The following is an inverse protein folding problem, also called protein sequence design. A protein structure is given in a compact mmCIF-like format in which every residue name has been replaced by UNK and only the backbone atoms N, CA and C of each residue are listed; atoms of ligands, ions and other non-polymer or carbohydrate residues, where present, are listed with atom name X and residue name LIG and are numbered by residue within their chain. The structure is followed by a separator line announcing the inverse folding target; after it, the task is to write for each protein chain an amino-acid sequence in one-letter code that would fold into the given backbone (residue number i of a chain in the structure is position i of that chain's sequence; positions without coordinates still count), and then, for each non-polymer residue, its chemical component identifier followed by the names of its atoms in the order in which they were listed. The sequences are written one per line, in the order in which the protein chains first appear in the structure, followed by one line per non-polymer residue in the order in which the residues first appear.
data_IF_446360835990
#
_entry.id   IF_446360835990
#
_cell.length_a   1.000
_cell.length_b   1.000
_cell.length_c   1.000
_cell.angle_alpha   90.00
_cell.angle_beta   90.00
_cell.angle_gamma   90.00
#
_symmetry.space_group_name_H-M   'P 1'
#
loop_
_entity.id
_entity.type
_entity.pdbx_description
1 polymer ?
#
# COMPACT_ATOMS: atom_id res chain seq x y z
N UNK A 1 -27.16 7.04 2.46
CA UNK A 1 -27.47 5.48 3.76
C UNK A 1 -27.20 3.83 3.12
N UNK A 2 -27.86 3.79 1.66
CA UNK A 2 -27.82 2.61 1.13
C UNK A 2 -26.69 2.11 0.57
N UNK A 3 -25.45 2.70 0.56
CA UNK A 3 -24.62 2.50 -0.32
C UNK A 3 -23.28 1.59 1.11
N UNK A 4 -23.17 1.87 1.92
CA UNK A 4 -22.25 1.53 2.82
C UNK A 4 -23.00 -0.31 3.37
N UNK A 5 -24.62 -0.51 2.97
CA UNK A 5 -24.85 -1.88 3.50
C UNK A 5 -24.73 -2.67 2.16
N UNK A 6 -24.73 -2.04 0.84
CA UNK A 6 -23.76 -3.06 -0.22
C UNK A 6 -22.52 -3.44 -0.49
N UNK A 7 -22.03 -2.10 0.02
CA UNK A 7 -20.18 -2.35 0.20
C UNK A 7 -19.70 -3.84 1.16
N UNK A 8 -20.40 -3.97 1.77
CA UNK A 8 -20.12 -5.09 3.10
C UNK A 8 -20.80 -6.13 3.49
N UNK A 9 -21.69 -6.37 1.92
CA UNK A 9 -22.70 -7.56 2.41
C UNK A 9 -21.90 -8.42 1.30
N UNK A 10 -20.97 -8.22 0.99
CA UNK A 10 -19.87 -9.69 0.06
C UNK A 10 -18.78 -9.91 0.74
N UNK A 11 -18.63 -9.22 1.62
CA UNK A 11 -17.09 -9.84 2.68
C UNK A 11 -17.22 -11.30 3.31
N UNK A 12 -15.82 -12.61 2.75
CA UNK A 12 -16.11 -13.44 3.21
C UNK A 12 -15.26 -13.24 4.88
N UNK A 13 -15.91 -13.46 5.69
CA UNK A 13 -15.38 -12.99 6.85
C UNK A 13 -14.58 -13.80 7.16
N UNK A 14 -14.03 -15.08 7.28
CA UNK A 14 -12.79 -16.01 7.15
C UNK A 14 -12.19 -15.34 6.13
N UNK A 15 -12.21 -14.66 5.24
CA UNK A 15 -11.30 -14.11 4.44
C UNK A 15 -10.19 -13.19 5.38
N UNK A 16 -11.18 -11.92 5.82
CA UNK A 16 -10.61 -10.82 6.84
C UNK A 16 -9.72 -11.96 8.09
N UNK A 17 -10.60 -12.91 8.96
CA UNK A 17 -9.83 -13.54 9.80
C UNK A 17 -8.55 -13.81 9.75
N UNK A 18 -8.38 -14.85 8.09
CA UNK A 18 -7.14 -15.33 8.05
C UNK A 18 -5.63 -14.02 7.86
N UNK A 19 -6.40 -13.31 7.27
CA UNK A 19 -5.70 -11.54 6.53
C UNK A 19 -5.42 -11.32 8.17
N UNK A 20 -6.22 -11.17 9.17
CA UNK A 20 -5.43 -10.78 10.53
C UNK A 20 -4.54 -11.84 10.92
N UNK A 21 -5.39 -12.71 10.66
CA UNK A 21 -4.03 -14.10 11.76
C UNK A 21 -2.87 -13.66 11.04
N UNK A 22 -2.49 -13.43 10.05
CA UNK A 22 -1.01 -13.54 9.31
C UNK A 22 -0.80 -11.97 9.44
N UNK A 23 -1.32 -11.02 9.79
CA UNK A 23 -1.07 -9.62 10.30
C UNK A 23 -0.28 -9.63 11.34
N UNK A 24 -0.73 -10.26 12.14
CA UNK A 24 -0.21 -10.45 13.45
C UNK A 24 0.58 -11.33 13.44
N UNK A 25 0.88 -12.28 12.92
CA UNK A 25 1.99 -13.06 12.70
C UNK A 25 3.23 -12.40 12.33
N UNK A 26 3.18 -11.57 11.20
CA UNK A 26 4.09 -10.75 10.37
C UNK A 26 4.30 -9.56 11.53
N UNK A 27 3.42 -8.68 12.30
CA UNK A 27 3.80 -8.16 12.90
C UNK A 27 4.71 -8.31 14.48
N UNK A 28 4.41 -9.31 14.74
CA UNK A 28 5.12 -10.11 15.75
C UNK A 28 6.52 -10.56 15.48
N UNK A 29 6.83 -11.13 14.23
CA UNK A 29 8.15 -11.23 13.69
C UNK A 29 8.94 -9.35 13.90
N UNK A 30 7.94 -8.66 13.73
CA UNK A 30 8.63 -7.31 13.58
C UNK A 30 8.98 -6.35 14.64
N UNK A 31 8.15 -7.13 15.45
CA UNK A 31 8.50 -6.86 17.15
C UNK A 31 9.65 -7.15 17.98
N UNK A 32 9.41 -8.41 17.27
CA UNK A 32 11.25 -8.89 17.90
C UNK A 32 12.45 -8.81 17.36
N UNK A 33 12.12 -8.56 15.82
CA UNK A 33 13.40 -7.51 15.34
C UNK A 33 13.47 -6.34 16.04
N UNK A 34 12.90 -5.83 16.38
CA UNK A 34 13.08 -4.19 17.01
C UNK A 34 13.48 -4.36 18.23
N UNK A 35 12.57 -5.45 19.48
CA UNK A 35 13.34 -5.18 20.24
C UNK A 35 14.62 -5.97 20.83
N UNK A 36 15.15 -6.99 19.93
CA UNK A 36 16.16 -7.97 19.99
C UNK A 36 17.57 -6.83 19.41
N UNK A 37 17.36 -6.12 18.59
CA UNK A 37 18.19 -5.07 17.67
C UNK A 37 18.27 -3.65 18.87
N UNK A 38 17.08 -3.08 19.79
CA UNK A 38 17.72 -2.10 21.09
C UNK A 38 17.87 -3.15 21.53
N UNK A 39 17.91 -4.36 22.36
CA UNK A 39 18.48 -5.11 23.11
C UNK A 39 19.83 -5.23 23.17
N UNK A 40 20.38 -5.48 22.00
CA UNK A 40 21.42 -6.04 21.21
C UNK A 40 22.66 -4.07 21.45
N UNK A 41 22.15 -3.26 21.38
CA UNK A 41 22.60 -1.85 21.57
C UNK A 41 22.47 -1.31 23.10
N UNK A 42 22.04 -1.83 23.69
CA UNK A 42 21.56 -1.52 25.03
C UNK A 42 20.51 -0.07 24.92
N UNK A 43 19.86 0.37 24.34
CA UNK A 43 19.10 1.58 24.08
C UNK A 43 18.07 1.05 24.12
N UNK A 44 17.03 1.84 24.64
CA UNK A 44 15.49 1.98 25.01
C UNK A 44 14.73 2.17 23.60
N UNK A 45 13.84 1.55 23.61
CA UNK A 45 12.45 1.15 22.32
C UNK A 45 11.10 1.81 23.19
N UNK A 46 10.53 2.56 22.00
CA UNK A 46 9.42 2.46 22.43
C UNK A 46 8.50 2.17 21.27
N UNK A 47 6.76 2.39 21.79
CA UNK A 47 5.87 2.05 20.51
C UNK A 47 5.83 2.32 19.64
N UNK A 48 6.24 3.51 19.07
CA UNK A 48 6.50 4.09 17.39
C UNK A 48 7.55 3.06 16.44
N UNK A 49 8.75 2.18 17.34
CA UNK A 49 9.69 2.01 16.96
C UNK A 49 9.25 0.68 16.39
N UNK A 50 7.66 0.04 17.36
CA UNK A 50 7.43 -1.05 16.53
C UNK A 50 6.05 -0.95 15.20
N UNK A 51 5.53 0.37 15.70
CA UNK A 51 4.55 0.67 15.10
C UNK A 51 5.15 0.99 13.60
N UNK A 52 5.91 1.72 13.37
CA UNK A 52 6.93 2.26 12.27
C UNK A 52 7.20 1.01 11.13
N UNK A 53 8.04 -0.01 11.77
CA UNK A 53 8.78 -1.28 11.66
C UNK A 53 7.19 -2.74 11.01
N UNK A 54 6.37 -2.34 11.84
CA UNK A 54 5.25 -3.11 11.39
C UNK A 54 4.40 -2.48 9.85
N UNK A 55 4.59 -1.31 10.02
CA UNK A 55 3.95 -0.29 8.79
C UNK A 55 4.32 -0.32 7.77
N UNK A 56 5.79 -0.22 8.06
CA UNK A 56 6.99 0.08 6.80
C UNK A 56 7.72 -0.63 6.40
N UNK A 57 7.57 -2.07 6.71
CA UNK A 57 7.90 -3.59 6.28
C UNK A 57 7.86 -3.56 4.44
N UNK A 58 8.79 -3.85 3.68
CA UNK A 58 8.78 -4.21 2.55
C UNK A 58 8.13 -5.51 2.28
N UNK A 59 8.90 -6.62 3.28
CA UNK A 59 8.28 -7.78 3.34
C UNK A 59 6.69 -8.00 3.44
N UNK A 60 6.50 -7.39 3.75
CA UNK A 60 5.25 -6.76 4.00
C UNK A 60 4.22 -6.83 3.46
N UNK A 61 3.99 -5.30 2.40
CA UNK A 61 3.67 -4.66 1.85
C UNK A 61 3.50 -5.56 0.13
N UNK A 62 5.24 -5.65 -0.16
CA UNK A 62 5.10 -6.38 -1.53
C UNK A 62 5.27 -7.79 -1.19
N UNK A 63 4.97 -8.99 -0.46
CA UNK A 63 5.06 -10.55 -0.68
C UNK A 63 3.43 -10.52 0.22
N UNK A 64 2.88 -9.82 0.69
CA UNK A 64 1.47 -10.34 1.14
C UNK A 64 0.32 -8.96 0.94
N UNK A 65 0.79 -7.79 1.14
CA UNK A 65 -0.48 -6.85 0.80
C UNK A 65 -0.39 -7.18 -0.59
N UNK A 66 0.67 -6.89 -1.71
CA UNK A 66 0.41 -6.64 -2.97
C UNK A 66 -0.42 -8.00 -3.93
N UNK A 67 0.23 -8.95 -3.86
CA UNK A 67 -0.15 -9.85 -4.50
C UNK A 67 -1.86 -9.98 -3.98
N UNK A 68 -2.18 -10.24 -2.52
CA UNK A 68 -3.59 -10.65 -2.35
C UNK A 68 -4.71 -9.16 -2.94
N UNK A 69 -3.78 -7.77 -2.95
CA UNK A 69 -4.34 -6.93 -3.65
C UNK A 69 -4.89 -7.02 -4.79
N UNK A 70 -3.67 -7.57 -5.54
CA UNK A 70 -3.76 -7.21 -7.46
C UNK A 70 -4.57 -8.24 -7.87
N UNK A 71 -4.31 -9.92 -6.97
CA UNK A 71 -5.57 -10.60 -6.91
C UNK A 71 -7.26 -10.38 -6.61
N UNK A 72 -7.25 -9.72 -6.00
CA UNK A 72 -8.46 -9.47 -5.54
C UNK A 72 -9.03 -7.98 -6.50
N UNK A 73 -7.91 -7.11 -6.59
CA UNK A 73 -8.52 -6.27 -7.59
C UNK A 73 -8.97 -7.22 -9.04
N UNK A 74 -8.14 -8.06 -9.40
CA UNK A 74 -8.44 -8.30 -10.85
C UNK A 74 -9.22 -9.15 -10.76
N UNK A 75 -9.95 -9.77 -9.67
CA UNK A 75 -11.17 -10.60 -9.80
C UNK A 75 -12.36 -9.85 -9.39
N UNK A 76 -12.65 -8.65 -9.05
CA UNK A 76 -13.47 -7.77 -8.73
C UNK A 76 -13.88 -6.83 -10.67
N UNK A 77 -12.50 -6.32 -11.06
CA UNK A 77 -12.21 -6.40 -12.86
C UNK A 77 -13.19 -7.32 -13.05
N UNK A 78 -13.42 -8.32 -13.29
CA UNK A 78 -14.08 -9.45 -14.21
C UNK A 78 -15.26 -9.60 -13.71
N UNK A 79 -15.69 -9.12 -12.20
CA UNK A 79 -16.48 -9.74 -11.79
C UNK A 79 -17.90 -8.89 -12.05
N UNK A 80 -17.40 -7.40 -11.53
CA UNK A 80 -17.77 -6.09 -12.08
C UNK A 80 -18.21 -5.62 -13.42
N UNK A 81 -17.49 -6.52 -14.46
CA UNK A 81 -17.43 -6.21 -15.72
C UNK A 81 -18.42 -6.99 -16.13
N UNK A 82 -20.03 -7.11 -15.52
CA UNK A 82 -21.17 -7.52 -15.92
C UNK A 82 -21.84 -6.58 -17.20
N UNK A 83 -22.25 -7.24 -18.44
CA UNK A 83 -22.72 -6.41 -19.53
C UNK A 83 -24.52 -5.52 -18.64
N UNK A 84 -25.03 -6.26 -17.82
CA UNK A 84 -26.20 -6.19 -16.64
C UNK A 84 -25.72 -4.75 -15.75
N UNK A 85 -24.66 -5.00 -15.29
CA UNK A 85 -23.74 -3.99 -14.17
C UNK A 85 -23.88 -2.89 -15.48
N UNK A 86 -22.77 -3.13 -16.37
CA UNK A 86 -22.25 -1.65 -17.18
C UNK A 86 -23.43 -0.83 -17.78
N UNK A 87 -24.87 -1.17 -17.77
CA UNK A 87 -26.53 -0.94 -18.30
C UNK A 87 -26.55 0.42 -17.59
N UNK A 88 -26.17 -0.56 -16.22
CA UNK A 88 -26.79 0.51 -14.98
C UNK A 88 -25.71 2.01 -15.17
N UNK A 89 -24.60 1.97 -15.37
CA UNK A 89 -23.31 2.81 -15.07
C UNK A 89 -23.39 4.20 -16.43
N UNK A 90 -24.08 3.56 -17.14
CA UNK A 90 -24.33 4.25 -18.74
C UNK A 90 -22.94 5.06 -19.34
N UNK A 91 -21.82 4.63 -18.30
CA UNK A 91 -20.32 5.28 -18.75
C UNK A 91 -19.47 4.68 -18.37
N UNK A 92 -18.29 3.69 -18.61
CA UNK A 92 -17.40 3.02 -18.28
C UNK A 92 -16.50 3.80 -17.36
N UNK A 93 -17.00 4.82 -17.55
CA UNK A 93 -15.70 6.14 -16.01
C UNK A 93 -16.42 6.08 -15.14
N UNK A 94 -17.66 5.94 -15.03
CA UNK A 94 -18.77 5.33 -13.72
C UNK A 94 -18.67 4.23 -13.08
N UNK A 95 -17.92 3.70 -13.85
CA UNK A 95 -17.95 2.60 -13.16
C UNK A 95 -16.26 1.94 -12.91
N UNK A 96 -15.44 2.82 -13.40
CA UNK A 96 -14.22 2.71 -12.64
C UNK A 96 -14.35 3.89 -11.18
N UNK A 97 -14.81 4.88 -11.43
CA UNK A 97 -15.24 5.77 -9.87
C UNK A 97 -15.55 4.87 -9.03
N UNK A 98 -17.05 4.26 -9.30
CA UNK A 98 -17.70 3.30 -9.06
C UNK A 98 -16.99 2.25 -7.78
N UNK A 99 -16.04 1.40 -8.42
CA UNK A 99 -15.17 0.49 -8.55
C UNK A 99 -14.14 0.77 -7.66
N UNK A 100 -13.80 2.06 -7.80
CA UNK A 100 -12.09 2.63 -7.13
C UNK A 100 -12.67 2.94 -5.84
N UNK A 101 -13.94 3.27 -5.26
CA UNK A 101 -14.76 4.11 -4.06
C UNK A 101 -15.69 2.52 -3.46
N UNK A 102 -15.67 1.63 -3.96
CA UNK A 102 -15.79 0.29 -3.20
C UNK A 102 -14.68 -0.64 -3.06
N UNK A 103 -12.88 0.03 -3.59
CA UNK A 103 -12.14 -0.55 -3.12
C UNK A 103 -11.39 -0.04 -2.06
N UNK A 104 -11.60 2.04 -1.78
CA UNK A 104 -10.93 2.74 -0.71
C UNK A 104 -11.46 2.07 0.37
N UNK A 105 -12.61 1.71 0.13
CA UNK A 105 -13.11 1.18 1.59
C UNK A 105 -13.19 -0.08 2.24
N UNK A 106 -12.71 -1.25 1.07
CA UNK A 106 -11.48 -2.09 0.81
C UNK A 106 -10.15 -2.20 2.08
N UNK A 107 -9.74 -0.77 1.19
CA UNK A 107 -8.42 -0.70 2.07
C UNK A 107 -8.35 0.08 3.14
N UNK A 108 -9.51 0.70 3.24
CA UNK A 108 -9.64 1.11 5.00
C UNK A 108 -9.62 0.12 5.81
N UNK A 109 -10.59 -0.73 5.91
CA UNK A 109 -10.36 -2.31 6.54
C UNK A 109 -9.48 -2.62 6.72
N UNK A 110 -8.87 -3.20 5.58
CA UNK A 110 -7.38 -3.68 5.87
C UNK A 110 -6.74 -2.79 6.75
N UNK A 111 -6.47 -1.41 6.66
CA UNK A 111 -5.49 -0.57 7.27
C UNK A 111 -5.87 -0.32 9.03
N UNK A 112 -6.86 -0.83 9.35
CA UNK A 112 -7.72 -0.50 10.33
C UNK A 112 -7.22 -2.11 11.14
N UNK A 113 -7.58 -3.14 10.25
CA UNK A 113 -7.11 -4.35 10.30
C UNK A 113 -5.41 -4.54 10.88
N UNK A 114 -4.33 -4.13 10.04
CA UNK A 114 -2.96 -3.85 10.11
C UNK A 114 -2.68 -2.74 11.06
N UNK A 115 -3.37 -1.73 11.82
CA UNK A 115 -3.58 -0.88 12.52
C UNK A 115 -3.43 -1.47 14.06
N UNK A 116 -4.35 -2.21 14.41
CA UNK A 116 -4.21 -3.02 15.38
C UNK A 116 -3.60 -4.05 15.50
N UNK A 117 -3.16 -5.01 14.36
CA UNK A 117 -1.99 -5.45 14.48
C UNK A 117 -0.97 -4.91 15.07
N UNK A 118 -0.56 -4.32 14.11
CA UNK A 118 0.15 -3.29 15.36
C UNK A 118 0.35 -2.84 16.32
N UNK A 119 -0.97 -2.01 16.67
CA UNK A 119 -0.74 -1.49 18.39
C UNK A 119 -1.19 -2.62 19.10
N UNK A 120 -1.42 -3.61 18.59
CA UNK A 120 -1.21 -5.29 20.02
C UNK A 120 -0.34 -5.54 19.87
N UNK A 121 0.88 -5.44 19.01
CA UNK A 121 2.35 -5.91 19.29
C UNK A 121 3.66 -4.93 20.51
N UNK A 122 2.38 -3.83 20.52
CA UNK A 122 3.54 -2.42 21.03
C UNK A 122 3.13 -2.36 22.75
N UNK A 123 2.46 -3.87 22.94
CA UNK A 123 1.95 -4.13 24.44
C UNK A 123 3.11 -4.18 25.33
N UNK A 124 3.06 -3.97 26.60
CA UNK A 124 4.31 -3.96 27.53
C UNK A 124 5.70 -2.98 26.71
N UNK A 125 5.27 -2.50 26.03
CA UNK A 125 6.42 -1.18 25.50
C UNK A 125 6.11 -0.06 26.29
N UNK A 126 6.85 0.77 26.54
CA UNK A 126 6.58 1.76 26.93
C UNK A 126 6.11 3.23 25.82
N UNK A 127 5.33 3.94 26.15
CA UNK A 127 4.33 4.87 25.60
C UNK A 127 4.92 6.18 25.77
N UNK A 128 5.62 6.86 24.63
CA UNK A 128 6.60 8.36 24.63
C UNK A 128 5.87 9.14 23.45
N UNK A 129 5.81 10.36 24.03
CA UNK A 129 5.18 11.39 22.76
C UNK A 129 6.05 11.73 21.51
N UNK A 130 7.44 10.88 21.75
CA UNK A 130 8.33 11.61 20.96
C UNK A 130 9.31 10.01 20.63
N UNK A 131 10.56 10.25 19.37
CA UNK A 131 11.16 9.68 19.28
C UNK A 131 11.97 8.73 20.31
N UNK A 132 12.19 7.15 20.55
CA UNK A 132 13.06 6.40 21.65
C UNK A 132 14.39 7.18 21.00
N UNK A 133 14.85 6.91 22.74
CA UNK A 133 16.68 6.91 22.35
C UNK A 133 16.97 5.96 21.54
N UNK A 134 16.56 4.87 21.24
CA UNK A 134 16.91 3.79 19.73
C UNK A 134 17.13 4.39 18.88
N UNK A 135 15.79 5.21 17.94
CA UNK A 135 15.78 6.08 16.99
C UNK A 135 16.68 6.99 17.32
N UNK A 136 16.63 8.08 17.94
CA UNK A 136 18.16 9.18 17.93
C UNK A 136 19.53 8.74 18.09
N UNK A 137 19.48 7.57 18.13
CA UNK A 137 21.14 6.90 17.99
C UNK A 137 21.88 6.97 16.31
N UNK A 138 22.72 7.96 16.75
CA UNK A 138 23.58 7.85 15.46
C UNK A 138 24.39 6.37 14.93
N UNK A 139 23.90 5.27 15.82
CA UNK A 139 24.20 3.82 14.73
C UNK A 139 22.59 3.53 14.87
N UNK A 140 22.24 4.35 14.33
CA UNK A 140 20.66 4.23 14.15
C UNK A 140 20.41 3.77 12.51
N UNK A 141 21.51 3.69 11.77
CA UNK A 141 21.63 3.69 10.35
C UNK A 141 21.17 1.86 9.88
N UNK A 142 21.01 0.73 10.83
CA UNK A 142 20.77 -0.34 10.98
C UNK A 142 18.93 -0.40 11.24
N UNK A 143 18.62 0.62 11.73
CA UNK A 143 17.01 1.19 12.39
C UNK A 143 16.25 1.33 10.80
N UNK A 144 16.38 0.92 9.39
CA UNK A 144 15.67 1.54 8.81
C UNK A 144 14.46 2.22 8.15
N UNK A 145 14.13 1.56 9.49
CA UNK A 145 12.02 2.41 9.23
C UNK A 145 12.58 3.76 10.09
N UNK A 146 12.96 3.67 11.26
CA UNK A 146 12.43 5.16 11.74
C UNK A 146 13.19 6.16 11.61
N UNK A 147 14.62 6.15 11.71
CA UNK A 147 16.03 6.65 11.91
C UNK A 147 15.77 8.03 10.96
N UNK A 148 15.84 7.32 9.37
CA UNK A 148 15.44 8.13 8.19
C UNK A 148 14.15 9.61 8.46
N UNK A 149 13.37 9.26 9.06
CA UNK A 149 11.91 9.71 9.75
C UNK A 149 12.23 10.72 10.49
N UNK A 150 13.04 10.56 11.64
CA UNK A 150 13.49 11.65 12.61
C UNK A 150 14.29 12.78 12.41
N UNK A 151 15.21 12.50 11.47
CA UNK A 151 16.43 13.10 10.66
C UNK A 151 15.64 14.18 10.08
N UNK A 152 14.48 13.35 9.39
CA UNK A 152 13.57 14.64 8.88
C UNK A 152 12.76 15.49 9.40
N UNK A 153 12.84 15.50 10.82
CA UNK A 153 12.15 16.69 11.52
C UNK A 153 10.63 16.21 11.89
N UNK A 154 10.40 14.97 11.14
CA UNK A 154 9.10 14.30 10.99
C UNK A 154 8.68 13.84 12.21
N UNK A 155 7.32 14.30 13.24
CA UNK A 155 6.86 13.65 14.59
C UNK A 155 6.39 11.89 14.17
N UNK A 156 6.53 11.37 15.17
CA UNK A 156 6.05 9.95 15.35
C UNK A 156 4.96 9.98 14.46
N UNK A 157 3.42 10.47 15.38
CA UNK A 157 2.16 10.43 14.37
C UNK A 157 1.95 10.94 13.17
N UNK A 158 2.76 11.75 12.67
CA UNK A 158 2.55 12.08 11.27
C UNK A 158 3.41 11.50 10.54
N UNK A 159 4.63 10.47 10.71
CA UNK A 159 5.34 9.45 10.17
C UNK A 159 4.31 8.25 10.21
N UNK A 160 3.06 8.15 11.22
CA UNK A 160 2.61 7.01 10.80
C UNK A 160 1.36 7.11 10.04
N UNK A 161 0.97 8.26 10.22
CA UNK A 161 -0.03 8.75 8.84
C UNK A 161 0.68 8.65 7.12
N UNK A 162 1.51 9.15 7.30
CA UNK A 162 2.25 9.61 6.10
C UNK A 162 2.67 8.00 5.37
N UNK A 163 3.13 7.18 6.22
CA UNK A 163 3.35 5.64 5.74
C UNK A 163 2.13 5.24 5.45
N UNK A 164 1.00 4.75 6.27
CA UNK A 164 -0.21 4.55 5.59
C UNK A 164 -0.89 5.14 4.58
N UNK A 165 -0.64 6.47 4.33
CA UNK A 165 -0.37 7.64 3.34
C UNK A 165 0.12 6.96 1.90
N UNK A 166 1.67 6.53 1.67
CA UNK A 166 1.99 6.11 0.87
C UNK A 166 2.26 4.91 0.14
N UNK A 167 1.62 4.00 1.30
CA UNK A 167 1.10 2.30 1.25
C UNK A 167 0.01 2.35 0.28
N UNK A 168 -1.28 3.38 0.74
CA UNK A 168 -2.37 3.09 0.36
C UNK A 168 -2.25 3.82 -1.29
N UNK A 169 -1.83 5.12 -1.15
CA UNK A 169 -1.39 5.51 -2.53
C UNK A 169 -0.99 5.06 -3.48
N UNK A 170 0.11 4.06 -3.59
CA UNK A 170 0.76 2.62 -4.13
C UNK A 170 -0.31 1.66 -4.59
N UNK A 171 -1.03 1.05 -3.54
CA UNK A 171 -2.10 0.33 -3.81
C UNK A 171 -3.50 0.79 -4.64
N UNK A 172 -3.71 2.20 -4.77
CA UNK A 172 -4.45 2.78 -5.41
C UNK A 172 -4.01 2.87 -6.88
N UNK A 173 -2.89 2.78 -6.91
CA UNK A 173 -2.22 3.09 -8.07
C UNK A 173 -1.91 1.92 -9.10
N UNK A 174 -1.74 1.26 -8.24
CA UNK A 174 -1.38 -0.75 -8.75
C UNK A 174 -3.43 -1.33 -9.37
N UNK A 175 -4.04 -0.37 -8.66
CA UNK A 175 -5.29 -0.68 -9.18
C UNK A 175 -6.38 0.21 -9.91
N UNK A 176 -5.54 0.99 -10.61
CA UNK A 176 -5.77 1.79 -11.55
C UNK A 176 -5.01 1.81 -12.43
N UNK A 177 -3.74 0.92 -12.55
CA UNK A 177 -3.27 0.52 -13.48
C UNK A 177 -3.48 -0.68 -14.35
N UNK A 178 -4.28 -1.96 -13.44
CA UNK A 178 -4.86 -2.60 -13.10
C UNK A 178 -6.20 -2.55 -14.40
N UNK A 179 -6.96 -1.30 -13.79
CA UNK A 179 -8.14 -1.17 -14.52
C UNK A 179 -7.77 -0.35 -16.49
N UNK A 180 -7.23 0.45 -16.26
CA UNK A 180 -6.53 1.18 -17.55
C UNK A 180 -5.85 -0.47 -18.43
N UNK A 181 -4.83 -1.26 -18.01
CA UNK A 181 -4.69 -2.05 -18.77
C UNK A 181 -6.09 -2.98 -19.12
N UNK A 182 -7.20 -3.13 -18.34
CA UNK A 182 -7.99 -4.60 -18.74
C UNK A 182 -8.66 -3.31 -20.09
N UNK A 183 -9.05 -2.15 -19.88
CA UNK A 183 -9.42 -1.26 -20.94
C UNK A 183 -9.17 -0.52 -21.84
N UNK A 184 -7.30 -0.77 -21.93
CA UNK A 184 -7.08 -0.47 -23.35
C UNK A 184 -7.16 -1.61 -23.96
N UNK A 185 -6.89 -2.69 -23.89
CA UNK A 185 -7.00 -3.95 -23.94
C UNK A 185 -8.31 -4.95 -24.23
N UNK A 186 -9.09 -3.90 -24.21
CA UNK A 186 -10.66 -4.56 -25.06
C UNK A 186 -11.25 -6.02 -23.94
N UNK A 187 -11.11 -5.54 -22.67
CA UNK A 187 -11.56 -6.13 -22.01
C UNK A 187 -11.05 -7.52 -21.91
N UNK A 188 -9.80 -7.65 -22.69
CA UNK A 188 -9.09 -9.07 -22.71
C UNK A 188 -8.67 -9.64 -21.07
N UNK A 189 -9.52 -10.89 -20.28
CA UNK A 189 -9.06 -11.60 -19.22
C UNK A 189 -7.96 -11.92 -19.47
N UNK A 190 -6.66 -12.72 -20.25
CA UNK A 190 -5.65 -13.11 -20.40
C UNK A 190 -5.11 -11.74 -20.27
N UNK A 191 -4.73 -10.48 -20.61
CA UNK A 191 -3.91 -9.38 -20.26
C UNK A 191 -4.12 -8.97 -19.26
N UNK A 192 -5.34 -9.00 -18.40
CA UNK A 192 -5.29 -8.65 -16.88
C UNK A 192 -4.40 -9.48 -16.17
N UNK A 193 -4.87 -11.19 -16.36
CA UNK A 193 -4.02 -11.87 -15.55
C UNK A 193 -2.36 -11.66 -15.72
N UNK A 194 -2.12 -11.71 -17.20
CA UNK A 194 -0.70 -11.81 -17.35
C UNK A 194 0.25 -10.28 -16.44
N UNK A 195 -0.59 -9.14 -16.97
CA UNK A 195 -0.55 -7.97 -15.90
C UNK A 195 -0.47 -7.90 -14.92
N UNK A 196 -1.19 -8.49 -14.01
CA UNK A 196 -1.24 -8.45 -12.96
C UNK A 196 -0.12 -9.43 -12.40
N UNK A 197 0.23 -10.57 -12.93
CA UNK A 197 1.85 -11.54 -12.60
C UNK A 197 3.15 -10.31 -12.97
N UNK A 198 3.00 -9.43 -14.23
CA UNK A 198 3.97 -8.87 -14.52
C UNK A 198 4.36 -7.58 -13.71
N UNK A 199 3.31 -7.01 -12.95
CA UNK A 199 3.45 -5.93 -11.89
C UNK A 199 3.72 -6.80 -10.90
N UNK A 200 3.40 -8.05 -10.31
CA UNK A 200 3.83 -8.36 -8.81
C UNK A 200 5.50 -8.56 -8.96
N UNK A 201 5.73 -9.59 -10.50
CA UNK A 201 6.78 -9.89 -10.51
C UNK A 201 7.92 -8.57 -10.59
N UNK A 202 7.51 -7.77 -11.38
CA UNK A 202 8.13 -6.69 -11.65
C UNK A 202 8.42 -5.58 -10.25
N UNK A 203 7.94 -5.55 -9.25
CA UNK A 203 7.63 -4.89 -8.43
C UNK A 203 8.72 -5.68 -7.04
N UNK A 204 8.53 -7.02 -7.30
CA UNK A 204 9.68 -7.83 -6.57
C UNK A 204 11.14 -7.74 -6.87
N UNK A 205 11.30 -7.63 -8.18
CA UNK A 205 12.77 -7.55 -9.06
C UNK A 205 12.97 -5.85 -8.98
N UNK A 206 11.88 -5.09 -9.01
CA UNK A 206 12.36 -3.76 -8.66
C UNK A 206 13.05 -3.71 -7.30
N UNK A 207 12.60 -4.23 -6.21
CA UNK A 207 12.99 -3.92 -4.84
C UNK A 207 13.87 -4.90 -4.37
N UNK A 208 14.19 -6.16 -5.59
CA UNK A 208 15.83 -7.21 -4.89
C UNK A 208 16.69 -6.89 -5.96
N UNK A 209 16.64 -6.00 -7.17
CA UNK A 209 17.33 -6.30 -8.56
C UNK A 209 17.98 -4.86 -8.63
N UNK A 210 17.16 -3.33 -8.22
CA UNK A 210 17.49 -2.24 -8.61
C UNK A 210 18.76 -2.04 -7.87
N UNK A 211 20.11 -1.24 -8.24
CA UNK A 211 20.97 -1.04 -7.30
C UNK A 211 20.75 -0.12 -6.44
N UNK A 212 21.68 0.25 -5.64
CA UNK A 212 21.09 1.23 -4.17
C UNK A 212 21.48 2.88 -5.23
N UNK A 213 22.38 3.11 -6.23
CA UNK A 213 22.43 4.08 -6.67
C UNK A 213 21.24 4.93 -7.28
N UNK A 214 20.50 4.08 -7.72
CA UNK A 214 18.91 4.30 -8.59
C UNK A 214 17.74 4.33 -7.17
N UNK A 215 17.86 5.18 -6.29
CA UNK A 215 17.11 4.98 -5.26
C UNK A 215 15.37 5.19 -5.60
N UNK A 216 15.11 6.04 -6.65
CA UNK A 216 13.89 5.95 -7.61
C UNK A 216 12.90 5.65 -7.85
N UNK A 217 13.92 4.30 -8.29
CA UNK A 217 13.61 3.22 -9.74
C UNK A 217 13.08 2.03 -8.76
N UNK A 218 13.43 2.28 -7.26
CA UNK A 218 12.82 0.99 -6.47
C UNK A 218 11.61 1.13 -5.89
N UNK A 219 10.68 0.34 -5.82
CA UNK A 219 9.28 0.27 -5.71
C UNK A 219 8.74 0.91 -4.19
N UNK A 220 10.04 0.07 -3.38
CA UNK A 220 10.04 0.79 -1.99
C UNK A 220 10.26 2.19 -1.59
N UNK A 221 11.13 3.17 -2.53
CA UNK A 221 10.96 4.39 -2.28
C UNK A 221 9.28 4.94 -2.57
N UNK A 222 8.43 4.60 -2.98
CA UNK A 222 7.14 4.57 -2.97
C UNK A 222 5.97 4.49 -2.09
N UNK A 223 6.38 3.67 -1.83
CA UNK A 223 5.45 3.29 -0.40
C UNK A 223 6.04 2.64 0.97
N UNK A 224 7.46 3.14 1.29
CA UNK A 224 7.91 3.14 2.68
C UNK A 224 8.35 4.08 3.09
N UNK A 225 8.09 5.21 3.87
CA UNK A 225 8.38 6.55 4.22
C UNK A 225 9.56 6.15 4.35
N UNK A 226 10.48 5.28 5.46
CA UNK A 226 12.42 5.91 5.54
C UNK A 226 12.87 5.77 3.80
N UNK A 227 12.58 5.14 3.27
CA UNK A 227 13.06 4.88 2.06
C UNK A 227 12.23 5.93 1.13
N UNK A 228 11.32 6.56 0.95
CA UNK A 228 11.22 7.46 0.22
C UNK A 228 11.93 8.85 0.53
N UNK A 229 12.46 8.62 1.97
CA UNK A 229 13.00 10.47 2.30
C UNK A 229 14.66 10.12 2.12
N UNK A 230 15.01 8.72 2.24
CA UNK A 230 16.53 8.71 1.16
C UNK A 230 16.49 8.96 -0.14
N UNK A 231 15.20 8.61 -0.95
CA UNK A 231 15.13 8.66 -2.49
C UNK A 231 14.93 9.58 -2.90
N UNK A 232 14.59 10.94 -2.24
CA UNK A 232 13.51 12.17 -2.98
C UNK A 232 13.82 13.15 -1.76
N UNK A 233 13.84 14.46 -2.33
CA UNK A 233 14.38 15.89 -1.55
C UNK A 233 13.28 16.02 -0.34
N UNK A 234 11.96 15.53 -0.99
CA UNK A 234 11.16 15.86 -0.28
C UNK A 234 9.54 14.83 0.09
N UNK A 235 9.28 14.82 1.12
CA UNK A 235 8.04 13.20 1.31
C UNK A 235 6.83 13.57 0.51
N UNK A 236 6.82 15.04 0.01
CA UNK A 236 5.59 15.13 -0.96
C UNK A 236 5.76 14.69 -2.40
N UNK A 237 6.86 14.07 -2.86
CA UNK A 237 7.23 13.93 -4.09
C UNK A 237 6.41 12.37 -4.45
N UNK A 238 6.65 11.50 -3.89
CA UNK A 238 5.73 10.39 -4.34
C UNK A 238 3.73 10.61 -4.28
N UNK A 239 3.56 11.24 -3.36
CA UNK A 239 2.41 11.71 -3.87
C UNK A 239 1.99 13.02 -4.84
N UNK A 240 2.56 13.14 -5.18
CA UNK A 240 2.95 13.91 -6.57
C UNK A 240 3.04 13.10 -7.72
N UNK A 241 3.58 12.35 -7.56
CA UNK A 241 3.80 11.04 -8.60
C UNK A 241 3.06 10.48 -8.80
N UNK A 242 2.23 9.81 -7.63
CA UNK A 242 0.67 8.99 -7.73
C UNK A 242 -0.64 9.81 -8.28
N UNK A 243 -0.64 11.26 -7.67
CA UNK A 243 -1.97 11.89 -8.84
C UNK A 243 -1.35 12.04 -10.27
N UNK A 244 -0.19 11.99 -10.55
CA UNK A 244 0.22 12.66 -11.98
C UNK A 244 0.03 11.16 -12.52
N UNK A 245 0.40 10.02 -12.04
CA UNK A 245 -0.03 8.62 -12.88
C UNK A 245 -1.48 8.46 -12.93
N UNK A 246 -2.33 8.71 -11.77
CA UNK A 246 -3.75 8.87 -11.66
C UNK A 246 -3.94 9.61 -12.82
N UNK A 247 -3.98 10.62 -12.77
CA UNK A 247 -4.45 11.43 -14.07
C UNK A 247 -4.18 10.70 -15.63
N UNK A 248 -2.60 10.38 -15.52
CA UNK A 248 -2.29 10.07 -16.76
C UNK A 248 -2.95 8.44 -17.19
N UNK A 249 -3.19 7.42 -16.45
CA UNK A 249 -3.74 6.17 -16.58
C UNK A 249 -5.20 6.70 -16.49
N UNK A 250 -6.04 7.59 -16.08
CA UNK A 250 -7.54 7.61 -16.52
C UNK A 250 -7.50 8.80 -17.39
N UNK A 251 -6.88 9.56 -18.02
CA UNK A 251 -6.51 10.04 -19.17
C UNK A 251 -6.79 9.44 -20.28
N UNK A 252 -5.68 8.27 -20.36
CA UNK A 252 -5.45 7.38 -21.28
C UNK A 252 -6.78 6.86 -21.74
N UNK A 253 -7.59 5.80 -20.44
CA UNK A 253 -8.34 4.92 -20.37
C UNK A 253 -9.72 5.77 -20.70
N UNK A 254 -9.50 7.01 -20.53
CA UNK A 254 -10.90 8.14 -21.45
C UNK A 254 -11.01 8.18 -23.03
N UNK A 255 -10.11 8.32 -23.37
CA UNK A 255 -9.35 9.04 -24.43
C UNK A 255 -9.65 7.49 -25.54
N UNK A 256 -9.19 6.28 -25.12
CA UNK A 256 -9.43 5.23 -25.35
C UNK A 256 -11.26 4.98 -25.95
N UNK A 257 -11.60 4.60 -24.83
CA UNK A 257 -12.77 4.86 -24.73
C UNK A 257 -13.66 5.86 -25.51
N UNK A 258 -13.51 6.79 -25.86
CA UNK A 258 -14.22 8.16 -26.54
C UNK A 258 -13.68 7.90 -27.98
N UNK A 259 -12.85 7.30 -28.51
CA UNK A 259 -12.44 7.25 -29.98
C UNK A 259 -13.56 5.89 -30.27
N UNK A 260 -13.71 4.67 -29.44
CA UNK A 260 -13.64 3.80 -30.05
C UNK A 260 -15.58 3.71 -30.11
N UNK A 261 -16.13 5.02 -29.40
CA UNK A 261 -17.81 5.36 -29.44
C UNK A 261 -18.11 5.99 -30.93
N UNK A 262 -16.94 6.48 -31.76
CA UNK A 262 -17.07 7.13 -32.53
C UNK A 262 -17.20 6.31 -34.36
N UNK A 263 -16.83 4.82 -33.82
CA UNK A 263 -16.23 3.96 -34.68
C UNK A 263 -17.81 2.70 -34.70
#
# INVERSE_FOLDING_TARGET
MRFSRHCFRSYNVWMWFFVAVVLLLCAWDQRMFVMDLAQYKGLHSNQWDVLMACLGSPFLVLYLISPFWIFHSSRMILQDWDPVVLIRFKSPMHWVWFTLAKRIGQLIVFYVLLLLAAVAMTTGIPWESDWSAFTKSPSGHLIAYTQPVYESGISPWLGVLLEMGLAGGYLIVIQLLLYSLFLLFSHKRLVLLFGSVLIFIGGIVSYKMVPGDLPFAKVTSYFVLSYTLQSFPAVWVPFAMYLLFSVVLLGFAYLYLRMKRIE
#
